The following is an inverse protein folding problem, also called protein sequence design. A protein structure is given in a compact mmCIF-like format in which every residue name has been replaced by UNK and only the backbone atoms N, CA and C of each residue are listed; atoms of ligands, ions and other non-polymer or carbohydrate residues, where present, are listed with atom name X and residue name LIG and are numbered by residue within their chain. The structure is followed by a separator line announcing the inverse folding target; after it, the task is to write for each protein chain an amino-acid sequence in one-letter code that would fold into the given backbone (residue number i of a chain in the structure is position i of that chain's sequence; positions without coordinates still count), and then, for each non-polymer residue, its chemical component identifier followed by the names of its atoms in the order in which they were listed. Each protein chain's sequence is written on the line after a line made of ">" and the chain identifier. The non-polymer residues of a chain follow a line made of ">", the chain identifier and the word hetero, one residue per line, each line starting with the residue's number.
data_IF_907291759172
#
_entry.id   IF_907291759172
#
_cell.length_a   1.000
_cell.length_b   1.000
_cell.length_c   1.000
_cell.angle_alpha   90.00
_cell.angle_beta   90.00
_cell.angle_gamma   90.00
#
_symmetry.space_group_name_H-M   'P 1'
#
loop_
_entity.id
_entity.type
_entity.pdbx_description
1 polymer ?
#
# COMPACT_ATOMS: atom_id res chain seq x y z
N UNK A 1 -55.96 -9.45 39.99
CA UNK A 1 -54.79 -9.09 40.17
C UNK A 1 -53.87 -9.25 39.11
N UNK A 2 -53.50 -8.05 37.83
CA UNK A 2 -52.33 -7.76 37.56
C UNK A 2 -51.29 -8.57 37.11
N UNK A 3 -50.79 -8.60 36.17
CA UNK A 3 -50.78 -7.40 35.30
C UNK A 3 -49.84 -8.07 33.86
N UNK A 4 -50.14 -7.66 32.87
CA UNK A 4 -49.75 -8.46 31.30
C UNK A 4 -48.38 -7.23 31.66
N UNK A 5 -47.65 -8.08 30.85
CA UNK A 5 -46.47 -7.78 30.18
C UNK A 5 -46.00 -7.76 28.65
N UNK A 6 -46.60 -6.31 28.41
CA UNK A 6 -46.32 -6.18 27.11
C UNK A 6 -44.51 -6.02 27.22
N UNK A 7 -43.82 -6.68 26.42
CA UNK A 7 -42.30 -5.79 25.96
C UNK A 7 -42.53 -5.85 24.46
N UNK A 8 -42.50 -4.61 24.08
CA UNK A 8 -42.45 -3.88 22.89
C UNK A 8 -41.16 -3.85 22.80
N UNK A 9 -40.13 -4.71 22.44
CA UNK A 9 -38.99 -4.46 21.66
C UNK A 9 -38.67 -3.30 20.62
N UNK A 10 -38.72 -2.27 20.31
CA UNK A 10 -38.27 -1.33 19.17
C UNK A 10 -36.85 -1.41 19.02
N UNK A 11 -36.62 -2.11 17.87
CA UNK A 11 -35.16 -2.34 17.38
C UNK A 11 -35.55 -1.07 16.66
N UNK A 12 -34.99 0.16 16.99
CA UNK A 12 -34.06 1.37 16.46
C UNK A 12 -33.29 0.79 15.43
N UNK A 13 -33.61 -0.21 13.94
CA UNK A 13 -32.75 0.08 13.68
C UNK A 13 -32.17 1.56 13.16
N UNK A 14 -30.93 1.62 13.61
CA UNK A 14 -30.19 3.23 13.01
C UNK A 14 -29.79 2.77 11.79
N UNK A 15 -30.11 2.71 10.67
CA UNK A 15 -29.64 2.95 9.38
C UNK A 15 -28.79 4.04 9.13
N UNK A 16 -27.28 3.96 10.00
CA UNK A 16 -26.54 4.48 9.70
C UNK A 16 -26.54 4.29 7.61
N UNK A 17 -26.87 4.99 6.73
CA UNK A 17 -26.91 5.18 5.98
C UNK A 17 -24.83 5.36 6.15
N UNK A 18 -23.98 4.34 5.59
CA UNK A 18 -22.87 4.49 5.42
C UNK A 18 -23.02 5.29 3.98
N UNK A 19 -22.49 6.58 3.78
CA UNK A 19 -22.57 6.72 2.31
C UNK A 19 -21.67 6.13 2.09
N UNK A 20 -21.65 5.34 1.34
CA UNK A 20 -20.90 4.02 0.61
C UNK A 20 -20.40 5.86 -1.02
N UNK A 21 -19.55 6.24 -0.78
CA UNK A 21 -19.05 7.30 -1.61
C UNK A 21 -18.66 5.94 -2.45
N UNK A 22 -19.38 6.72 -3.35
CA UNK A 22 -18.88 6.47 -5.12
C UNK A 22 -17.55 5.91 -4.95
N UNK A 23 -17.10 4.89 -5.58
CA UNK A 23 -15.45 4.90 -5.55
C UNK A 23 -15.31 5.89 -6.70
N UNK A 24 -14.53 7.36 -6.58
CA UNK A 24 -14.40 8.03 -7.35
C UNK A 24 -13.54 7.79 -8.02
N UNK A 25 -13.41 7.37 -9.23
CA UNK A 25 -12.20 7.06 -10.54
C UNK A 25 -10.89 7.91 -10.85
N UNK A 26 -11.11 9.44 -9.80
CA UNK A 26 -11.02 10.13 -9.97
C UNK A 26 -10.28 10.65 -8.51
N UNK A 27 -8.70 11.13 -8.52
CA UNK A 27 -7.94 11.99 -7.82
C UNK A 27 -7.74 13.06 -8.39
N UNK A 28 -8.02 14.18 -7.54
CA UNK A 28 -7.80 15.43 -7.78
C UNK A 28 -6.89 16.43 -7.21
N UNK A 29 -5.60 16.99 -7.57
CA UNK A 29 -4.61 17.72 -6.76
C UNK A 29 -4.47 18.98 -7.33
N UNK A 30 -4.33 19.83 -6.32
CA UNK A 30 -3.97 21.28 -6.97
C UNK A 30 -2.28 21.99 -6.35
N UNK A 31 -1.56 21.84 -6.73
CA UNK A 31 -0.16 21.99 -6.20
C UNK A 31 0.01 23.49 -6.75
N UNK A 32 0.15 24.20 -6.30
CA UNK A 32 0.60 25.84 -6.79
C UNK A 32 -0.85 26.15 -7.58
N UNK A 33 -0.06 26.67 -8.93
CA UNK A 33 -0.74 27.05 -10.09
C UNK A 33 -1.44 25.77 -10.84
N UNK A 34 -1.12 24.53 -10.19
CA UNK A 34 -1.40 23.59 -11.11
C UNK A 34 -1.98 22.43 -10.72
N UNK A 35 -3.35 22.20 -11.56
CA UNK A 35 -4.45 20.73 -11.24
C UNK A 35 -3.92 19.69 -12.28
N UNK A 36 -3.66 18.65 -11.17
CA UNK A 36 -3.44 17.33 -11.66
C UNK A 36 -4.46 16.55 -11.34
N UNK A 37 -5.57 16.05 -12.61
CA UNK A 37 -6.00 15.02 -12.00
C UNK A 37 -5.75 13.75 -12.95
N UNK A 38 -6.27 12.21 -11.80
CA UNK A 38 -5.61 11.50 -12.27
C UNK A 38 -7.35 10.83 -12.33
N UNK A 39 -7.42 9.89 -13.24
CA UNK A 39 -8.33 8.86 -13.90
C UNK A 39 -8.18 7.83 -14.18
N UNK A 40 -9.23 6.74 -13.54
CA UNK A 40 -9.01 5.24 -13.75
C UNK A 40 -10.26 4.59 -14.64
N UNK A 41 -10.28 4.55 -15.57
CA UNK A 41 -11.19 4.31 -16.60
C UNK A 41 -11.19 2.87 -17.19
N UNK A 42 -12.29 2.49 -17.18
CA UNK A 42 -12.74 0.88 -17.44
C UNK A 42 -12.86 -0.37 -16.46
N UNK A 43 -12.99 -0.95 -17.26
CA UNK A 43 -13.13 -2.73 -16.12
C UNK A 43 -11.86 -3.51 -16.65
N UNK A 44 -12.46 -5.09 -15.88
CA UNK A 44 -11.59 -6.05 -16.27
C UNK A 44 -10.93 -6.12 -17.66
N UNK A 45 -9.70 -6.21 -17.83
CA UNK A 45 -9.15 -6.28 -19.00
C UNK A 45 -9.10 -4.89 -19.98
N UNK A 46 -9.64 -4.06 -20.03
CA UNK A 46 -9.70 -2.78 -20.45
C UNK A 46 -9.13 -1.30 -19.66
N UNK A 47 -8.88 -1.93 -18.37
CA UNK A 47 -8.38 -0.92 -17.67
C UNK A 47 -7.37 0.05 -18.00
N UNK A 48 -7.41 1.62 -17.57
CA UNK A 48 -6.36 2.51 -18.27
C UNK A 48 -5.84 3.74 -16.81
N UNK A 49 -5.29 3.90 -16.72
CA UNK A 49 -4.60 5.34 -15.88
C UNK A 49 -4.65 5.86 -17.34
N UNK A 50 -5.39 7.44 -16.84
CA UNK A 50 -5.44 8.71 -17.64
C UNK A 50 -4.44 9.82 -16.18
N UNK A 51 -3.60 10.65 -16.88
CA UNK A 51 -3.09 11.82 -15.76
C UNK A 51 -3.26 12.99 -16.85
N UNK A 52 -4.05 14.30 -16.11
CA UNK A 52 -4.32 15.61 -17.02
C UNK A 52 -3.62 16.44 -16.21
N UNK A 53 -2.79 17.32 -16.46
CA UNK A 53 -2.88 18.33 -16.09
C UNK A 53 -3.01 19.37 -16.92
N UNK A 54 -3.28 20.64 -15.71
CA UNK A 54 -3.96 22.13 -16.57
C UNK A 54 -3.03 23.17 -15.51
N UNK A 55 -2.92 23.95 -16.25
CA UNK A 55 -2.16 25.17 -15.58
C UNK A 55 -3.30 26.24 -15.21
N UNK A 56 -3.68 26.09 -14.17
CA UNK A 56 -4.70 27.44 -13.61
C UNK A 56 -5.07 28.94 -14.15
N UNK A 57 -3.36 29.81 -14.54
CA UNK A 57 -3.48 30.79 -15.46
C UNK A 57 -3.69 30.26 -17.18
N UNK A 58 -3.48 28.72 -17.44
CA UNK A 58 -4.07 29.01 -18.76
C UNK A 58 -5.17 27.49 -19.20
N UNK A 59 -6.31 27.96 -19.89
CA UNK A 59 -7.37 27.15 -20.02
C UNK A 59 -6.91 25.74 -20.77
N UNK A 60 -5.54 25.29 -20.95
CA UNK A 60 -4.88 24.25 -22.13
C UNK A 60 -5.21 23.23 -21.11
N UNK A 61 -5.57 22.16 -21.25
CA UNK A 61 -5.57 20.82 -21.05
C UNK A 61 -4.13 20.24 -21.16
N UNK A 62 -3.64 19.13 -20.69
CA UNK A 62 -2.54 18.25 -21.20
C UNK A 62 -2.62 17.25 -20.71
N UNK A 63 -2.68 16.00 -21.40
CA UNK A 63 -2.36 15.01 -20.90
C UNK A 63 -1.02 14.24 -21.01
N UNK A 64 -0.29 14.06 -19.75
CA UNK A 64 0.97 13.85 -19.41
C UNK A 64 1.30 12.33 -18.96
N UNK A 65 0.23 11.58 -18.90
CA UNK A 65 0.64 10.40 -18.52
C UNK A 65 -0.79 9.20 -19.01
N UNK A 66 -0.54 8.15 -19.72
CA UNK A 66 -1.48 6.78 -20.11
C UNK A 66 -0.73 5.88 -19.97
N UNK A 67 -1.68 4.82 -19.19
CA UNK A 67 -1.16 3.71 -19.15
C UNK A 67 -2.23 2.72 -18.93
N UNK A 68 -2.12 1.65 -19.73
CA UNK A 68 -3.02 0.40 -20.55
C UNK A 68 -2.91 -0.42 -18.50
N UNK A 69 -3.62 -0.89 -17.83
CA UNK A 69 -3.73 -1.84 -16.52
C UNK A 69 -3.45 -3.14 -16.68
N UNK A 70 -3.55 -3.96 -15.60
CA UNK A 70 -3.45 -5.52 -16.19
C UNK A 70 -4.60 -5.62 -16.25
N UNK A 71 -4.94 -7.28 -17.09
CA UNK A 71 -6.08 -7.62 -17.06
C UNK A 71 -7.30 -8.47 -16.13
N UNK A 72 -6.09 -8.20 -15.09
CA UNK A 72 -7.46 -8.36 -13.42
C UNK A 72 -7.53 -6.83 -13.12
N UNK A 73 -7.33 -5.89 -13.42
CA UNK A 73 -7.12 -4.35 -13.16
C UNK A 73 -8.73 -3.96 -13.45
N UNK A 74 -9.70 -3.10 -12.27
CA UNK A 74 -10.92 -2.97 -12.34
C UNK A 74 -11.07 -1.47 -11.64
N UNK A 75 -10.82 -0.58 -12.16
CA UNK A 75 -10.92 0.67 -12.44
C UNK A 75 -12.63 0.89 -11.75
N UNK A 76 -13.41 0.25 -11.87
CA UNK A 76 -14.84 0.39 -11.26
C UNK A 76 -14.60 0.47 -10.02
N UNK A 77 -13.65 -0.48 -9.37
CA UNK A 77 -13.32 -1.24 -7.90
C UNK A 77 -12.39 -0.42 -7.30
N UNK A 78 -11.85 0.56 -8.06
CA UNK A 78 -10.50 1.52 -8.16
C UNK A 78 -10.73 2.56 -6.84
N UNK A 79 -9.47 2.61 -5.68
CA UNK A 79 -9.84 3.60 -4.94
C UNK A 79 -8.17 4.23 -5.04
N UNK A 80 -8.78 5.76 -4.75
CA UNK A 80 -7.47 6.40 -5.18
C UNK A 80 -7.19 6.66 -3.56
N UNK A 81 -5.89 7.11 -3.08
CA UNK A 81 -5.39 8.24 -1.99
C UNK A 81 -4.36 9.11 -2.40
N UNK A 82 -4.50 10.23 -2.29
CA UNK A 82 -3.83 11.25 -2.34
C UNK A 82 -3.16 11.84 -1.28
N UNK A 83 -1.44 11.62 -0.73
CA UNK A 83 -0.32 12.39 0.08
C UNK A 83 -1.33 13.34 0.89
N UNK A 84 -2.03 13.67 1.71
CA UNK A 84 -2.40 14.96 2.42
C UNK A 84 -1.31 15.49 3.17
N UNK A 85 0.16 15.13 2.43
CA UNK A 85 1.18 15.95 3.64
C UNK A 85 1.88 17.15 2.60
N UNK A 86 0.51 17.58 2.26
CA UNK A 86 1.45 18.67 0.66
C UNK A 86 0.85 19.86 0.69
N UNK A 87 0.66 20.82 1.71
CA UNK A 87 0.16 22.20 1.29
C UNK A 87 1.78 22.64 1.98
N UNK A 88 2.68 22.22 2.33
CA UNK A 88 3.55 23.25 3.11
C UNK A 88 5.11 23.34 2.53
N UNK A 89 5.60 21.78 1.82
CA UNK A 89 6.66 22.32 1.44
C UNK A 89 7.05 21.86 -0.07
N UNK A 90 8.01 22.11 -1.05
CA UNK A 90 8.47 22.10 -2.12
C UNK A 90 9.06 20.43 -1.88
N UNK A 91 8.58 19.31 -2.08
CA UNK A 91 8.75 17.93 -2.13
C UNK A 91 7.67 17.24 -2.60
N UNK A 92 8.52 15.74 -3.11
CA UNK A 92 7.93 14.38 -3.71
C UNK A 92 6.39 14.52 -3.43
N UNK A 93 5.18 14.64 -3.84
CA UNK A 93 3.85 14.26 -3.92
C UNK A 93 3.41 12.48 -3.99
N UNK A 94 2.87 11.82 -3.69
CA UNK A 94 2.16 10.80 -4.05
C UNK A 94 1.49 10.31 -4.56
N UNK A 95 0.89 9.74 -5.16
CA UNK A 95 -0.99 9.37 -5.73
C UNK A 95 -0.68 7.65 -5.70
N UNK A 96 -1.87 7.07 -5.35
CA UNK A 96 -2.05 5.73 -5.12
C UNK A 96 -2.92 5.24 -5.93
N UNK A 97 -2.91 4.45 -6.26
CA UNK A 97 -4.58 4.04 -6.45
C UNK A 97 -4.43 2.41 -6.05
N UNK A 98 -5.26 1.63 -5.64
CA UNK A 98 -5.93 0.41 -5.68
C UNK A 98 -6.51 0.33 -6.65
N UNK A 99 -6.09 -0.61 -7.17
CA UNK A 99 -7.40 -0.60 -9.06
C UNK A 99 -8.15 -1.64 -8.51
N UNK A 100 -8.39 -2.09 -7.64
CA UNK A 100 -9.71 -3.10 -7.40
C UNK A 100 -9.37 -4.45 -7.33
N UNK A 101 -7.85 -4.69 -7.83
CA UNK A 101 -7.83 -6.37 -7.54
C UNK A 101 -7.82 -6.82 -6.37
N UNK A 102 -8.56 -7.85 -5.89
CA UNK A 102 -8.72 -8.88 -4.69
C UNK A 102 -7.45 -9.26 -4.53
N UNK A 103 -6.83 -9.52 -3.20
CA UNK A 103 -6.26 -10.96 -2.57
C UNK A 103 -4.83 -10.38 -2.39
N UNK A 104 -4.01 -11.06 -1.47
CA UNK A 104 -3.07 -11.16 -1.36
C UNK A 104 -1.83 -10.38 -2.02
N UNK A 105 -1.43 -10.66 -3.45
CA UNK A 105 -1.10 -10.40 -4.59
C UNK A 105 -1.55 -9.30 -5.17
N UNK A 106 -2.20 -8.58 -4.62
CA UNK A 106 -2.90 -7.18 -5.04
C UNK A 106 -2.24 -6.03 -5.01
N UNK A 107 -1.99 -5.60 -6.10
CA UNK A 107 -0.70 -4.10 -5.89
C UNK A 107 -1.51 -2.95 -6.28
N UNK A 108 -0.97 -1.81 -5.28
CA UNK A 108 -1.65 -0.47 -5.47
C UNK A 108 -0.09 0.29 -6.54
N UNK A 109 -0.82 1.11 -7.44
CA UNK A 109 -0.04 1.83 -8.73
C UNK A 109 0.60 3.15 -7.92
N UNK A 110 1.65 3.70 -7.51
CA UNK A 110 2.57 4.90 -7.24
C UNK A 110 2.68 6.01 -8.19
N UNK A 111 2.48 6.81 -8.09
CA UNK A 111 2.65 7.72 -8.56
C UNK A 111 3.40 8.79 -7.77
N UNK A 112 4.35 9.74 -8.57
CA UNK A 112 4.73 10.94 -7.87
C UNK A 112 4.94 12.13 -8.51
N UNK A 113 4.62 13.17 -8.04
CA UNK A 113 4.35 14.05 -8.79
C UNK A 113 6.48 15.20 -8.24
N UNK A 114 6.74 15.05 -9.15
CA UNK A 114 7.88 16.01 -8.66
C UNK A 114 8.51 17.19 -9.50
N UNK A 115 8.62 18.75 -9.13
CA UNK A 115 8.88 19.57 -9.87
C UNK A 115 8.10 20.08 -10.52
N UNK A 116 6.28 19.77 -10.53
CA UNK A 116 5.55 19.75 -11.32
C UNK A 116 5.39 18.93 -12.42
N UNK A 117 6.43 17.57 -12.26
CA UNK A 117 5.88 16.48 -13.22
C UNK A 117 5.38 15.59 -12.67
N UNK A 118 5.14 14.62 -13.53
CA UNK A 118 4.34 13.24 -13.14
C UNK A 118 4.95 11.92 -13.65
N UNK A 119 5.25 11.01 -12.29
CA UNK A 119 6.38 9.96 -13.06
C UNK A 119 5.38 8.30 -12.01
N UNK A 120 5.20 7.76 -13.14
CA UNK A 120 5.18 6.05 -12.42
C UNK A 120 6.07 5.45 -12.00
N UNK A 121 6.23 5.55 -10.30
CA UNK A 121 6.97 5.23 -9.49
C UNK A 121 7.22 3.63 -9.30
N UNK A 122 6.11 3.19 -9.72
CA UNK A 122 6.04 1.32 -9.33
C UNK A 122 5.01 1.06 -9.15
N UNK A 123 4.77 -0.27 -7.88
CA UNK A 123 4.06 -1.20 -7.87
C UNK A 123 4.40 -1.20 -6.25
N UNK A 124 3.06 -1.54 -5.50
CA UNK A 124 4.02 -1.98 -3.99
C UNK A 124 2.10 -2.91 -3.17
N UNK A 125 2.53 -3.86 -2.54
CA UNK A 125 1.20 -4.55 -2.08
C UNK A 125 0.32 -3.86 -1.23
N UNK A 126 -0.85 -4.04 -2.01
CA UNK A 126 -2.01 -3.24 -1.01
C UNK A 126 -2.04 -3.56 0.36
N UNK A 127 -1.53 -4.31 0.79
CA UNK A 127 -1.42 -4.43 2.36
C UNK A 127 -0.05 -4.05 2.92
N UNK A 128 0.66 -3.10 2.49
CA UNK A 128 1.96 -2.20 2.96
C UNK A 128 1.22 -1.14 3.05
N UNK A 129 1.54 -1.09 4.55
CA UNK A 129 1.15 0.56 4.92
C UNK A 129 1.69 1.53 4.76
N UNK A 130 1.69 2.89 4.98
CA UNK A 130 2.35 3.82 5.19
C UNK A 130 2.72 4.36 6.12
N UNK A 131 3.92 3.99 6.20
CA UNK A 131 5.12 4.60 7.33
C UNK A 131 5.91 5.90 7.62
N UNK A 132 6.05 6.36 6.22
CA UNK A 132 6.49 7.65 6.15
C UNK A 132 6.09 8.59 5.04
N UNK A 133 6.54 9.45 4.50
CA UNK A 133 6.40 10.57 3.84
C UNK A 133 6.36 9.85 2.50
N UNK A 134 7.26 9.37 2.00
CA UNK A 134 7.94 8.04 0.57
C UNK A 134 8.13 6.97 1.22
N UNK A 135 7.98 6.02 2.19
CA UNK A 135 7.93 4.89 2.64
C UNK A 135 6.48 4.15 2.71
N UNK A 136 6.81 2.82 2.76
CA UNK A 136 5.54 1.83 3.10
C UNK A 136 5.98 0.41 3.47
N UNK A 137 5.80 0.09 4.65
CA UNK A 137 6.02 -0.88 5.16
C UNK A 137 5.62 -2.22 4.88
N UNK A 138 5.72 -3.42 4.70
CA UNK A 138 4.79 -4.31 4.34
C UNK A 138 4.91 -5.89 5.51
N UNK A 139 4.48 -6.27 6.29
CA UNK A 139 4.35 -7.32 7.42
C UNK A 139 4.21 -8.25 6.95
N UNK A 140 4.49 -9.44 6.97
CA UNK A 140 3.93 -11.31 6.62
C UNK A 140 4.86 -12.03 7.57
N UNK A 141 3.72 -12.74 7.71
CA UNK A 141 3.59 -13.72 8.71
C UNK A 141 4.71 -15.05 7.64
N UNK A 142 6.11 -15.30 8.49
CA UNK A 142 6.38 -16.71 7.48
C UNK A 142 5.81 -17.96 7.65
N UNK A 143 5.39 -18.70 6.41
CA UNK A 143 4.96 -20.14 6.43
C UNK A 143 5.44 -20.79 7.28
N UNK A 144 6.88 -20.78 7.86
CA UNK A 144 7.18 -21.51 8.17
C UNK A 144 7.32 -21.41 9.98
N UNK A 145 6.64 -20.44 10.60
CA UNK A 145 6.46 -19.68 11.82
C UNK A 145 8.06 -19.43 12.58
N UNK A 146 9.02 -18.92 11.42
CA UNK A 146 10.12 -18.56 11.76
C UNK A 146 10.33 -17.00 12.55
N UNK A 147 9.49 -15.81 12.09
CA UNK A 147 9.07 -15.16 12.40
C UNK A 147 7.78 -13.94 11.84
N UNK A 148 8.24 -12.59 11.43
CA UNK A 148 7.69 -11.78 11.02
C UNK A 148 8.90 -11.39 9.75
N UNK A 149 8.59 -11.21 8.59
CA UNK A 149 9.20 -10.51 7.44
C UNK A 149 8.69 -9.04 7.42
N UNK A 150 9.63 -8.24 7.52
CA UNK A 150 9.40 -6.66 7.49
C UNK A 150 9.73 -5.91 5.92
N UNK A 151 9.08 -6.24 4.93
CA UNK A 151 9.37 -4.92 3.78
C UNK A 151 9.58 -3.46 4.10
N UNK A 152 10.62 -2.62 3.71
CA UNK A 152 10.43 -1.84 3.75
C UNK A 152 10.38 -1.14 2.09
N UNK A 153 9.46 -0.51 1.29
CA UNK A 153 9.62 0.53 -0.01
C UNK A 153 9.92 2.17 0.30
N UNK A 154 10.17 2.11 -0.55
CA UNK A 154 10.86 3.57 -0.11
C UNK A 154 10.94 4.11 -2.09
N UNK A 155 9.90 5.98 -2.25
CA UNK A 155 10.30 6.30 -3.31
C UNK A 155 11.41 7.16 -3.57
N UNK A 156 12.65 7.02 -4.31
CA UNK A 156 14.05 6.80 -4.50
C UNK A 156 13.91 7.17 -5.45
N UNK A 157 13.96 8.70 -6.34
CA UNK A 157 14.31 9.56 -8.03
C UNK A 157 13.37 9.15 -8.53
N UNK A 158 12.05 9.02 -7.66
CA UNK A 158 10.42 8.71 -8.39
C UNK A 158 10.43 7.56 -8.90
N UNK A 159 11.30 6.54 -8.17
CA UNK A 159 10.66 5.06 -8.43
C UNK A 159 10.89 4.42 -6.52
N UNK A 160 9.74 3.54 -6.89
CA UNK A 160 10.10 2.47 -6.00
C UNK A 160 10.86 1.70 -5.83
N UNK A 161 11.60 1.71 -4.57
CA UNK A 161 12.76 0.78 -4.32
C UNK A 161 12.15 -0.34 -2.82
N UNK A 162 12.72 -1.50 -3.01
CA UNK A 162 12.56 -2.20 -1.74
C UNK A 162 13.94 -1.71 -1.13
N UNK A 163 14.23 -1.21 0.15
CA UNK A 163 15.48 -0.55 0.53
C UNK A 163 15.65 -1.28 1.72
N UNK A 164 15.06 -2.15 2.45
CA UNK A 164 15.39 -3.10 3.76
C UNK A 164 14.28 -4.04 3.72
N UNK A 165 15.12 -4.98 3.88
CA UNK A 165 14.02 -6.51 3.94
C UNK A 165 14.55 -6.96 5.83
N UNK A 166 13.91 -7.17 6.59
CA UNK A 166 14.54 -7.78 7.90
C UNK A 166 13.29 -8.89 8.14
N UNK A 167 13.83 -9.26 9.08
CA UNK A 167 13.04 -10.22 9.40
C UNK A 167 13.11 -10.54 11.03
N UNK A 168 12.01 -10.41 11.48
CA UNK A 168 11.66 -10.09 13.31
C UNK A 168 11.48 -11.26 13.99
N UNK A 169 12.29 -11.92 14.82
CA UNK A 169 12.37 -13.33 15.32
C UNK A 169 11.74 -12.89 16.80
N UNK A 170 10.79 -13.52 17.56
CA UNK A 170 10.48 -13.14 18.70
C UNK A 170 11.38 -14.13 20.32
N UNK A 171 11.54 -15.48 19.58
CA UNK A 171 12.35 -16.04 20.71
C UNK A 171 12.75 -17.36 19.92
N UNK A 172 14.13 -17.78 20.24
CA UNK A 172 15.18 -18.81 19.43
C UNK A 172 16.13 -18.77 18.39
N UNK A 173 16.86 -19.32 18.00
CA UNK A 173 17.41 -19.44 17.11
C UNK A 173 17.19 -19.67 15.66
N UNK A 174 17.39 -19.02 14.85
CA UNK A 174 17.41 -18.98 13.67
C UNK A 174 18.35 -19.34 12.32
N UNK A 175 18.65 -19.77 11.93
CA UNK A 175 19.27 -20.05 10.59
C UNK A 175 18.62 -19.53 9.17
N UNK A 176 19.70 -18.14 8.44
CA UNK A 176 18.93 -17.90 7.46
C UNK A 176 20.12 -18.57 5.93
N UNK A 177 20.30 -19.29 5.13
CA UNK A 177 21.01 -19.50 4.09
C UNK A 177 21.16 -18.87 3.18
N UNK A 178 22.00 -18.84 2.36
CA UNK A 178 22.44 -17.82 1.48
C UNK A 178 21.74 -17.45 0.29
N UNK A 179 20.53 -18.24 0.26
CA UNK A 179 19.60 -17.66 -0.51
C UNK A 179 18.09 -17.21 -0.40
N UNK A 180 18.49 -17.00 1.33
CA UNK A 180 17.51 -16.12 2.09
C UNK A 180 16.13 -16.92 2.40
N UNK A 181 16.47 -18.59 2.18
CA UNK A 181 15.53 -18.83 3.16
C UNK A 181 15.65 -19.39 4.78
N UNK A 182 14.62 -19.16 5.47
CA UNK A 182 14.86 -19.12 6.61
C UNK A 182 14.24 -20.44 7.92
N UNK A 183 14.79 -20.93 9.05
CA UNK A 183 14.12 -21.93 9.70
C UNK A 183 14.54 -22.09 10.57
N UNK A 184 13.89 -22.33 11.89
CA UNK A 184 14.16 -22.66 13.12
C UNK A 184 15.29 -23.52 13.66
N UNK A 185 16.10 -23.63 14.72
CA UNK A 185 17.62 -24.56 15.07
C UNK A 185 16.40 -24.94 16.08
N UNK A 186 16.50 -26.14 16.52
CA UNK A 186 15.98 -26.92 17.12
C UNK A 186 16.76 -26.76 18.88
N UNK A 187 16.24 -26.58 19.77
CA UNK A 187 16.92 -25.84 21.01
C UNK A 187 17.96 -27.53 21.10
N UNK A 188 19.15 -26.97 21.38
CA UNK A 188 20.35 -28.45 22.17
C UNK A 188 20.19 -28.90 20.71
N UNK A 189 19.76 -29.07 19.56
CA UNK A 189 20.07 -29.83 18.47
C UNK A 189 21.31 -28.86 17.73
N UNK A 190 22.17 -30.07 17.16
CA UNK A 190 23.33 -29.95 16.55
C UNK A 190 23.28 -29.47 15.18
N UNK A 191 21.80 -28.85 15.01
CA UNK A 191 21.98 -28.69 13.22
C UNK A 191 22.60 -27.39 13.13
N UNK A 192 23.44 -27.74 11.95
CA UNK A 192 24.44 -27.01 11.42
C UNK A 192 23.59 -25.92 10.26
N UNK A 193 24.01 -24.57 10.89
CA UNK A 193 23.79 -23.21 10.56
C UNK A 193 24.49 -23.00 9.28
N UNK A 194 24.65 -23.47 8.20
CA UNK A 194 25.41 -22.95 6.79
C UNK A 194 25.69 -21.75 6.59
N UNK A 195 24.37 -21.27 7.25
CA UNK A 195 24.15 -19.77 6.56
C UNK A 195 24.38 -18.30 7.96
N UNK A 196 23.52 -17.28 8.12
CA UNK A 196 23.53 -16.65 8.80
C UNK A 196 22.71 -16.91 9.88
N UNK A 197 22.99 -17.34 11.18
CA UNK A 197 22.71 -17.59 12.70
C UNK A 197 21.92 -16.40 13.16
N UNK A 198 20.93 -16.36 13.50
CA UNK A 198 20.31 -15.20 13.95
C UNK A 198 19.43 -15.46 15.75
N UNK A 199 20.01 -14.91 16.72
CA UNK A 199 19.70 -15.30 18.21
C UNK A 199 18.63 -14.55 18.40
N UNK A 200 17.57 -15.05 18.78
CA UNK A 200 16.20 -13.90 19.37
C UNK A 200 16.25 -13.79 20.24
N UNK A 201 16.17 -12.84 21.38
CA UNK A 201 15.65 -12.55 22.38
C UNK A 201 15.27 -11.36 22.75
N UNK A 202 13.75 -11.51 22.51
CA UNK A 202 13.03 -10.53 22.50
C UNK A 202 13.06 -9.93 21.16
N UNK A 203 12.08 -9.91 20.38
CA UNK A 203 11.65 -9.24 18.97
C UNK A 203 12.70 -8.05 18.38
N UNK A 204 13.92 -8.46 18.44
CA UNK A 204 15.00 -7.68 17.35
C UNK A 204 14.52 -8.02 15.82
N UNK A 205 15.06 -7.18 15.50
CA UNK A 205 15.05 -6.86 13.99
C UNK A 205 16.22 -7.15 13.51
N UNK A 206 16.30 -7.83 12.68
CA UNK A 206 17.38 -8.46 11.67
C UNK A 206 17.55 -8.31 10.16
N UNK A 207 18.61 -7.06 9.87
CA UNK A 207 18.29 -6.65 8.61
C UNK A 207 18.96 -7.79 8.02
N UNK A 208 18.18 -8.24 6.68
CA UNK A 208 18.91 -9.11 5.96
C UNK A 208 19.70 -8.54 4.72
N UNK A 209 19.13 -7.95 4.28
CA UNK A 209 19.88 -6.87 2.95
C UNK A 209 19.75 -5.41 3.11
#
# INVERSE_FOLDING_TARGET
>A
MKKLFYFFLLAYACSSKLAMGQAENLADINIEDVRYQFLCEGGEGTSRITVEKTDLGNAGKLIIFEKNLEQTDDCGLGTWTVDPSSSRSKGIRLVTINPGQPGVSAQMLVFSIDSGNVFFAGYIPVAADRVGNLKFELETNDTGNVGIWREIYEVVDNKIKMTEEQLLVDDGDVCIDGNGEAWRLSVGGSERCDGKRISGTLKKAHKIQ
#
